data_IF_466966116160
#
_entry.id   IF_466966116160
#
_cell.length_a   1.000
_cell.length_b   1.000
_cell.length_c   1.000
_cell.angle_alpha   90.00
_cell.angle_beta   90.00
_cell.angle_gamma   90.00
#
_symmetry.space_group_name_H-M   'P 1'
#
loop_
_entity.id
_entity.type
_entity.pdbx_description
1 polymer ?
#
# COMPACT_ATOMS: atom_id res chain seq x y z
N UNK A 1 0.42 -19.06 -4.71
CA UNK A 1 1.28 -17.68 -5.35
C UNK A 1 0.01 -16.83 -4.88
N UNK A 2 0.93 -15.50 -4.68
CA UNK A 2 -0.45 -14.72 -3.64
C UNK A 2 -0.96 -13.91 -4.69
N UNK A 3 -2.12 -13.77 -3.99
CA UNK A 3 -3.33 -13.09 -5.43
C UNK A 3 -2.68 -11.58 -5.46
N UNK A 4 -2.08 -10.69 -4.72
CA UNK A 4 -2.23 -9.36 -5.28
C UNK A 4 -0.58 -9.49 -5.96
N UNK A 5 0.50 -10.28 -5.42
CA UNK A 5 1.69 -10.35 -6.61
C UNK A 5 1.11 -10.39 -7.52
N UNK A 6 1.32 -9.48 -8.43
CA UNK A 6 1.44 -9.62 -9.74
C UNK A 6 2.78 -9.24 -10.64
N UNK A 7 3.54 -9.43 -11.77
CA UNK A 7 4.43 -9.48 -12.06
C UNK A 7 4.54 -7.82 -12.29
N UNK A 8 4.09 -6.87 -12.48
CA UNK A 8 4.30 -5.81 -12.52
C UNK A 8 4.83 -5.22 -11.36
N UNK A 9 4.29 -5.47 -10.00
CA UNK A 9 4.38 -5.31 -8.36
C UNK A 9 5.95 -5.68 -8.38
N UNK A 10 6.42 -7.09 -8.77
CA UNK A 10 7.75 -7.82 -8.48
C UNK A 10 8.77 -6.65 -9.43
N UNK A 11 8.31 -6.93 -10.53
CA UNK A 11 9.52 -6.04 -11.12
C UNK A 11 9.55 -4.68 -10.72
N UNK A 12 8.21 -3.59 -9.99
CA UNK A 12 8.30 -2.15 -9.48
C UNK A 12 9.11 -2.11 -8.34
N UNK A 13 9.22 -3.44 -7.13
CA UNK A 13 9.52 -3.62 -6.01
C UNK A 13 11.43 -4.01 -6.30
N UNK A 14 11.59 -4.24 -7.67
CA UNK A 14 13.31 -4.36 -7.79
C UNK A 14 14.19 -3.19 -7.81
N UNK A 15 13.50 -2.22 -7.82
CA UNK A 15 13.81 -0.66 -7.24
C UNK A 15 13.57 0.00 -6.54
N UNK A 16 13.23 -0.83 -5.26
CA UNK A 16 12.58 0.27 -3.91
C UNK A 16 12.63 -1.11 -3.28
N UNK A 17 13.40 -1.67 -2.71
CA UNK A 17 14.40 -2.63 -1.54
C UNK A 17 13.58 -1.52 -0.22
N UNK A 18 13.43 -2.67 0.55
CA UNK A 18 13.36 -1.82 1.32
C UNK A 18 14.24 -1.08 2.42
N UNK A 19 14.45 0.40 2.94
CA UNK A 19 15.02 0.77 3.63
C UNK A 19 15.98 1.98 2.08
N UNK A 20 15.44 1.79 1.15
CA UNK A 20 16.26 2.38 0.06
C UNK A 20 15.53 3.80 0.15
N UNK A 21 14.69 4.16 0.67
CA UNK A 21 13.65 5.14 0.41
C UNK A 21 13.44 5.89 2.03
N UNK A 22 14.72 5.76 2.83
CA UNK A 22 14.84 6.31 3.94
C UNK A 22 14.74 7.67 4.42
N UNK A 23 14.40 8.11 5.11
CA UNK A 23 14.89 10.11 4.84
C UNK A 23 13.92 11.11 3.89
N UNK A 24 13.37 10.30 2.76
CA UNK A 24 12.44 11.13 1.72
C UNK A 24 11.24 12.10 2.35
N UNK A 25 10.57 11.22 3.30
CA UNK A 25 9.42 11.80 3.48
C UNK A 25 8.55 11.71 2.02
N UNK A 26 7.94 12.83 1.74
CA UNK A 26 7.26 13.28 0.99
C UNK A 26 7.09 13.08 -0.38
N UNK A 27 8.98 13.01 -0.71
CA UNK A 27 9.37 12.78 -1.80
C UNK A 27 9.76 11.02 -2.21
N UNK A 28 9.00 10.86 -1.36
CA UNK A 28 9.55 8.86 -1.21
C UNK A 28 8.64 8.50 -2.54
N UNK A 29 8.64 7.67 -3.04
CA UNK A 29 7.94 6.71 -4.47
C UNK A 29 7.10 5.86 -3.70
N UNK A 30 6.04 6.22 -4.23
CA UNK A 30 4.87 5.04 -4.17
C UNK A 30 4.44 4.28 -5.30
N UNK A 31 5.19 3.06 -5.37
CA UNK A 31 5.33 2.02 -6.01
C UNK A 31 4.17 1.24 -6.68
N UNK A 32 2.80 0.95 -5.24
CA UNK A 32 1.69 0.48 -5.41
C UNK A 32 0.74 1.13 -4.74
N UNK A 33 -0.68 0.64 -4.88
CA UNK A 33 -1.84 1.30 -4.21
C UNK A 33 -2.32 0.16 -4.01
N UNK A 34 -2.77 -0.30 -2.71
CA UNK A 34 -3.82 -1.60 -2.44
C UNK A 34 -4.80 -0.70 -1.85
N UNK A 35 -6.53 -1.52 -2.04
CA UNK A 35 -7.20 -0.96 -1.53
C UNK A 35 -8.53 -1.63 -1.22
N UNK A 36 -9.02 -1.14 -0.42
CA UNK A 36 -10.36 -1.90 0.34
C UNK A 36 -11.55 -0.97 0.62
N UNK A 37 -12.50 -0.79 0.17
CA UNK A 37 -13.50 0.55 0.56
C UNK A 37 -12.54 1.77 0.24
N UNK A 38 -12.93 2.49 1.83
CA UNK A 38 -12.15 3.68 1.83
C UNK A 38 -10.71 3.58 2.13
N UNK A 39 -9.97 2.41 2.64
CA UNK A 39 -8.82 2.08 3.23
C UNK A 39 -7.99 1.77 1.90
N UNK A 40 -6.88 2.84 2.02
CA UNK A 40 -5.36 2.95 0.98
C UNK A 40 -4.36 2.26 2.24
N UNK A 41 -3.62 1.61 0.93
CA UNK A 41 -1.83 1.61 1.56
C UNK A 41 -1.34 1.99 0.26
N UNK A 42 -0.35 2.90 0.50
CA UNK A 42 0.25 3.24 -0.33
C UNK A 42 1.91 2.67 0.05
N UNK A 43 1.90 1.53 -1.14
CA UNK A 43 3.29 1.20 -1.11
C UNK A 43 4.80 1.68 -1.64
N UNK A 44 5.96 1.83 -0.62
CA UNK A 44 7.01 2.68 -0.70
C UNK A 44 7.64 1.38 -1.72
N UNK A 45 8.24 0.66 -0.47
CA UNK A 45 9.03 -0.77 -0.55
C UNK A 45 8.57 -2.08 -0.05
N UNK A 46 9.60 -3.25 -0.66
CA UNK A 46 9.56 -4.39 0.00
C UNK A 46 10.35 -5.48 -1.00
N UNK A 47 10.39 -6.75 -0.31
CA UNK A 47 11.48 -7.26 0.02
C UNK A 47 10.68 -9.11 -0.29
N UNK A 48 11.19 -9.88 -0.52
CA UNK A 48 10.58 -11.48 -0.45
C UNK A 48 11.58 -12.03 0.72
N UNK A 49 10.80 -12.11 1.59
CA UNK A 49 11.03 -12.95 2.90
C UNK A 49 10.62 -14.34 2.69
N UNK A 50 11.36 -15.20 2.43
CA UNK A 50 10.69 -16.64 2.20
C UNK A 50 9.47 -16.73 1.63
N UNK A 51 8.45 -16.95 2.32
CA UNK A 51 7.11 -17.17 1.07
C UNK A 51 6.36 -15.93 1.20
N UNK A 52 6.88 -15.37 1.76
CA UNK A 52 6.02 -13.84 1.91
C UNK A 52 6.88 -12.65 1.26
N UNK A 53 6.28 -11.49 0.62
CA UNK A 53 6.55 -10.42 0.21
C UNK A 53 6.20 -9.31 1.82
N UNK A 54 7.54 -9.07 2.51
CA UNK A 54 7.60 -8.04 3.48
C UNK A 54 7.33 -6.29 2.57
N UNK A 55 6.23 -5.83 3.04
CA UNK A 55 5.72 -4.28 2.21
C UNK A 55 6.22 -3.51 3.25
N UNK A 56 6.57 -1.92 2.81
CA UNK A 56 6.56 -0.85 3.66
C UNK A 56 5.92 0.30 2.80
N UNK A 57 5.09 0.86 3.85
CA UNK A 57 4.30 1.86 3.21
C UNK A 57 3.56 2.65 3.94
N UNK A 58 2.58 3.71 3.61
CA UNK A 58 1.29 4.42 4.59
C UNK A 58 0.12 3.81 4.41
N UNK A 59 -0.82 3.49 5.73
CA UNK A 59 -2.26 2.80 5.79
C UNK A 59 -2.77 4.14 5.88
N UNK A 60 -3.82 4.86 5.06
CA UNK A 60 -5.05 5.72 5.44
C UNK A 60 -6.15 5.15 5.32
N UNK A 61 -7.46 5.36 6.31
CA UNK A 61 -8.47 4.35 6.11
C UNK A 61 -8.80 3.97 7.32
N UNK A 62 -7.76 3.46 8.37
CA UNK A 62 -8.11 2.78 9.51
C UNK A 62 -8.45 3.47 10.57
N UNK A 63 -8.37 3.10 11.79
CA UNK A 63 -8.56 3.64 13.59
C UNK A 63 -7.37 4.73 13.35
N UNK A 64 -6.35 4.59 12.57
CA UNK A 64 -4.61 5.87 12.63
C UNK A 64 -4.52 5.60 11.19
N UNK A 65 -4.33 6.49 10.60
CA UNK A 65 -3.54 6.61 9.27
C UNK A 65 -1.86 6.55 10.08
N UNK A 66 -0.71 5.47 9.28
CA UNK A 66 0.70 5.76 9.62
C UNK A 66 1.28 5.04 9.05
N UNK A 67 2.98 4.81 9.25
CA UNK A 67 3.52 4.03 8.64
C UNK A 67 4.01 2.98 8.99
N UNK A 68 3.59 1.32 8.37
CA UNK A 68 3.75 0.46 8.78
C UNK A 68 4.40 -0.82 7.82
N UNK A 69 4.55 -1.39 8.33
CA UNK A 69 5.61 -3.25 7.85
C UNK A 69 4.00 -3.69 7.17
N UNK A 70 3.57 -4.32 5.90
CA UNK A 70 2.69 -5.35 5.37
C UNK A 70 3.33 -6.49 4.98
N UNK A 71 2.36 -7.82 5.48
CA UNK A 71 2.43 -9.06 4.64
C UNK A 71 1.61 -8.79 3.76
N UNK A 72 2.49 -9.01 2.58
CA UNK A 72 1.76 -9.26 1.53
C UNK A 72 0.21 -10.01 0.75
N UNK A 73 0.74 -11.43 1.95
CA UNK A 73 0.32 -12.69 1.80
C UNK A 73 -1.33 -12.44 3.12
N UNK A 74 -1.24 -11.32 4.05
CA UNK A 74 -2.02 -10.93 5.02
C UNK A 74 -3.08 -9.95 4.52
N UNK A 75 -2.23 -9.53 3.58
CA UNK A 75 -2.95 -8.18 3.12
C UNK A 75 -3.68 -9.34 2.15
N UNK A 76 -3.32 -9.82 1.54
CA UNK A 76 -4.56 -10.57 0.51
C UNK A 76 -5.25 -11.84 0.71
N UNK A 77 -5.36 -11.96 2.24
CA UNK A 77 -6.96 -12.75 3.01
C UNK A 77 -7.74 -11.95 3.30
N UNK A 78 -7.33 -10.20 3.53
CA UNK A 78 -7.98 -9.51 4.49
C UNK A 78 -9.73 -9.59 3.29
N UNK A 79 -10.58 -9.98 3.73
CA UNK A 79 -11.63 -9.63 3.13
C UNK A 79 -12.93 -9.20 4.41
N UNK A 80 -13.78 -8.20 3.36
CA UNK A 80 -14.73 -7.92 4.51
C UNK A 80 -16.20 -8.68 3.76
N UNK A 81 -16.74 -9.44 4.84
CA UNK A 81 -18.06 -10.09 4.51
C UNK A 81 -19.24 -9.36 4.92
N UNK A 82 -19.84 -8.46 3.62
CA UNK A 82 -21.25 -7.78 3.63
C UNK A 82 -22.35 -8.53 2.69
N UNK A 83 -22.38 -9.78 3.31
CA UNK A 83 -23.31 -10.86 2.34
C UNK A 83 -24.95 -10.70 3.30
N UNK A 84 -24.52 -10.04 4.49
CA UNK A 84 -25.74 -9.58 5.49
C UNK A 84 -26.70 -8.27 4.62
N UNK A 85 -25.70 -7.51 4.03
CA UNK A 85 -25.68 -6.05 3.33
C UNK A 85 -26.66 -6.64 2.16
N UNK A 86 -26.69 -7.96 1.07
CA UNK A 86 -26.28 -8.11 -0.16
C UNK A 86 -25.55 -7.84 -0.82
N UNK A 87 -24.23 -7.53 -0.02
CA UNK A 87 -23.63 -6.82 -1.13
C UNK A 87 -22.39 -7.99 -1.51
N UNK A 88 -22.30 -9.13 -1.02
CA UNK A 88 -21.10 -10.05 -0.96
C UNK A 88 -19.91 -9.89 -0.31
N UNK A 89 -18.85 -10.77 -0.29
CA UNK A 89 -17.52 -10.58 -0.18
C UNK A 89 -16.28 -9.55 -0.95
N UNK A 90 -16.20 -8.84 0.32
CA UNK A 90 -14.69 -7.64 -0.49
C UNK A 90 -13.48 -8.04 -0.30
N UNK A 91 -12.64 -8.03 -0.49
CA UNK A 91 -11.44 -7.71 -0.71
C UNK A 91 -10.69 -7.04 -0.92
N UNK A 92 -9.06 -6.87 -0.83
CA UNK A 92 -8.14 -5.86 -1.14
C UNK A 92 -7.72 -6.03 -2.65
N UNK A 93 -7.59 -5.13 -3.46
CA UNK A 93 -7.40 -4.94 -4.72
C UNK A 93 -5.92 -3.75 -4.80
N UNK A 94 -5.17 -4.27 -5.66
CA UNK A 94 -4.44 -3.56 -6.22
C UNK A 94 -4.74 -2.61 -7.46
N UNK A 95 -4.92 -1.14 -7.26
CA UNK A 95 -4.88 -0.16 -8.15
C UNK A 95 -4.52 -0.27 -9.54
N UNK A 96 -5.19 -0.59 -10.74
CA UNK A 96 -4.71 -0.83 -11.75
C UNK A 96 -4.13 -0.40 -12.11
N UNK A 97 -2.64 0.07 -13.18
CA UNK A 97 -2.25 0.87 -14.30
C UNK A 97 -1.72 1.53 -13.08
N UNK A 98 -1.06 1.90 -12.33
CA UNK A 98 -0.85 2.54 -11.31
C UNK A 98 0.76 2.69 -12.18
N UNK A 99 1.63 3.91 -12.00
CA UNK A 99 2.80 4.50 -12.13
C UNK A 99 3.33 5.05 -11.36
N UNK A 100 4.42 4.06 -10.84
CA UNK A 100 5.29 4.98 -9.37
C UNK A 100 5.28 7.03 -9.30
N UNK A 101 4.80 6.84 -8.31
CA UNK A 101 4.69 8.27 -8.22
C UNK A 101 5.09 8.86 -6.96
N UNK A 102 5.97 9.86 -6.77
CA UNK A 102 6.37 11.08 -5.47
C UNK A 102 5.04 10.78 -4.78
N UNK A 103 5.09 10.52 -3.67
CA UNK A 103 3.89 10.97 -2.28
C UNK A 103 3.08 12.38 -2.86
N UNK A 104 4.02 13.26 -2.31
CA UNK A 104 3.33 14.67 -2.31
C UNK A 104 2.09 15.12 -3.75
N UNK A 105 2.66 14.09 -4.71
CA UNK A 105 2.01 14.47 -6.28
C UNK A 105 0.92 13.29 -5.95
N UNK A 106 0.44 12.48 -5.47
CA UNK A 106 -0.86 11.85 -5.68
C UNK A 106 -1.96 12.61 -4.73
N UNK A 107 -3.01 12.45 -5.37
CA UNK A 107 -4.12 13.11 -5.25
C UNK A 107 -4.87 12.28 -4.20
N UNK A 108 -4.49 12.68 -2.79
CA UNK A 108 -4.89 11.32 -1.86
C UNK A 108 -5.10 12.36 -0.54
N UNK A 109 -6.63 13.10 -0.07
CA UNK A 109 -6.82 13.93 0.83
C UNK A 109 -5.80 13.34 2.03
N UNK A 110 -6.50 12.27 2.59
CA UNK A 110 -5.91 12.12 3.85
C UNK A 110 -4.63 11.60 4.07
N UNK A 111 -3.93 10.95 2.56
CA UNK A 111 -2.73 11.09 2.93
C UNK A 111 -1.12 12.02 2.84
N UNK A 112 -2.12 13.37 2.04
CA UNK A 112 -1.55 14.38 1.84
C UNK A 112 -1.78 15.42 3.36
N UNK A 113 -2.93 14.71 3.92
CA UNK A 113 -2.92 15.16 5.45
C UNK A 113 -2.81 15.03 6.26
N UNK A 114 -2.16 13.74 6.09
CA UNK A 114 -0.88 12.81 7.08
C UNK A 114 0.24 13.29 6.70
N UNK A 115 0.82 13.24 5.65
CA UNK A 115 2.04 13.85 5.12
C UNK A 115 2.54 15.07 6.02
N UNK A 116 1.27 15.95 5.82
CA UNK A 116 1.50 17.51 6.07
C UNK A 116 1.93 16.89 7.68
N UNK A 117 1.68 16.39 8.51
CA UNK A 117 1.50 16.28 9.97
C UNK A 117 3.41 16.06 10.24
N UNK A 118 4.18 16.02 9.09
CA UNK A 118 5.47 15.66 9.59
C UNK A 118 6.33 16.83 9.26
N UNK A 119 5.67 18.02 8.25
CA UNK A 119 6.35 19.38 8.14
C UNK A 119 6.60 20.44 9.08
N UNK A 120 7.84 19.81 9.90
CA UNK A 120 8.34 21.32 10.95
C UNK A 120 9.57 21.79 10.29
#
# INVERSE_FOLDING_TARGET
MCRLMTHRLEEALKGYPLYSQDGMGKEAVCVAIFALGAIRWFILEGEVQGNDTVLFGIVVGLAEDEYGYVSLNELSDVTLDLTAQGMGKLQVRQQENFRPTKLKNLQDYRLQRFLAGFEH
#
